data_IF_587528338702
#
_entry.id   IF_587528338702
#
_cell.length_a   1.000
_cell.length_b   1.000
_cell.length_c   1.000
_cell.angle_alpha   90.00
_cell.angle_beta   90.00
_cell.angle_gamma   90.00
#
_symmetry.space_group_name_H-M   'P 1'
#
loop_
_entity.id
_entity.type
_entity.pdbx_description
1 polymer ?
#
# COMPACT_ATOMS: atom_id res chain seq x y z
N UNK A 1 -5.19 7.00 7.49
CA UNK A 1 -5.05 8.06 7.21
C UNK A 1 -3.88 8.87 8.41
N UNK A 2 -3.76 7.85 9.68
CA UNK A 2 -3.31 8.39 10.35
C UNK A 2 -1.84 7.76 10.56
N UNK A 3 -1.33 6.43 10.12
CA UNK A 3 -0.46 5.97 10.07
C UNK A 3 0.69 6.46 8.96
N UNK A 4 0.25 6.79 7.81
CA UNK A 4 0.49 7.26 6.72
C UNK A 4 1.25 8.73 7.22
N UNK A 5 0.41 9.69 7.80
CA UNK A 5 0.75 10.96 8.56
C UNK A 5 2.25 10.82 9.47
N UNK A 6 1.88 9.42 10.24
CA UNK A 6 3.30 9.64 11.69
C UNK A 6 4.70 9.25 11.04
N UNK A 7 4.42 8.55 9.59
CA UNK A 7 5.66 7.92 8.34
C UNK A 7 6.37 9.06 8.18
N UNK A 8 5.80 10.06 7.95
CA UNK A 8 5.87 11.11 7.15
C UNK A 8 6.40 12.32 7.84
N UNK A 9 6.37 12.57 8.46
CA UNK A 9 6.47 13.85 9.64
C UNK A 9 8.43 13.05 10.00
N UNK A 10 9.37 14.67 9.80
CA UNK A 10 10.46 14.76 10.60
C UNK A 10 10.80 15.14 11.71
N UNK A 11 9.30 16.18 12.08
CA UNK A 11 9.54 17.27 13.28
C UNK A 11 8.84 16.38 14.42
N UNK A 12 8.06 15.59 14.01
CA UNK A 12 6.65 15.43 14.90
C UNK A 12 6.18 15.40 15.86
N UNK A 13 5.78 16.78 15.13
CA UNK A 13 4.84 17.82 15.39
C UNK A 13 3.23 17.43 15.66
N UNK A 14 2.90 15.93 14.88
CA UNK A 14 1.82 15.96 14.74
C UNK A 14 0.82 16.29 13.43
N UNK A 15 1.00 17.51 12.94
CA UNK A 15 1.27 17.81 11.77
C UNK A 15 1.86 18.08 10.88
N UNK A 16 0.64 17.30 8.85
CA UNK A 16 2.35 17.88 7.97
C UNK A 16 2.56 19.27 7.74
N UNK A 17 3.30 19.46 7.52
CA UNK A 17 3.79 21.29 6.90
C UNK A 17 3.71 20.63 5.31
N UNK A 18 3.40 21.68 4.46
CA UNK A 18 3.33 21.58 2.37
C UNK A 18 4.63 20.97 2.33
N UNK A 19 5.60 20.60 2.45
CA UNK A 19 6.97 19.96 1.79
C UNK A 19 6.44 18.23 2.39
N UNK A 20 6.37 18.01 3.51
CA UNK A 20 6.03 16.48 4.37
C UNK A 20 5.03 15.77 3.86
N UNK A 21 3.49 17.10 3.56
CA UNK A 21 2.39 16.66 2.45
C UNK A 21 2.99 16.15 0.74
N UNK A 22 3.48 16.96 0.52
CA UNK A 22 4.28 16.70 -1.20
C UNK A 22 4.70 15.40 -1.05
N UNK A 23 5.63 15.44 -0.08
CA UNK A 23 6.71 13.81 0.12
C UNK A 23 5.70 12.86 0.44
N UNK A 24 4.68 12.75 1.35
CA UNK A 24 3.77 11.59 1.32
C UNK A 24 2.61 11.43 -0.02
N UNK A 25 2.33 12.43 -0.57
CA UNK A 25 1.55 12.63 -1.72
C UNK A 25 2.10 11.89 -3.18
N UNK A 26 3.36 11.93 -3.04
CA UNK A 26 4.41 11.23 -4.40
C UNK A 26 4.05 9.86 -3.49
N UNK A 27 4.64 9.53 -2.73
CA UNK A 27 4.49 8.21 -2.15
C UNK A 27 3.27 7.67 -2.40
N UNK A 28 1.95 8.28 -1.88
CA UNK A 28 0.63 7.92 -1.97
C UNK A 28 0.23 7.03 -3.95
N UNK A 29 0.80 8.47 -4.44
CA UNK A 29 0.62 8.49 -5.83
C UNK A 29 1.53 6.95 -6.49
N UNK A 30 2.85 6.70 -6.02
CA UNK A 30 3.58 5.77 -6.99
C UNK A 30 2.96 4.49 -5.94
N UNK A 31 2.82 4.50 -4.83
CA UNK A 31 1.12 2.69 -4.55
C UNK A 31 0.35 3.09 -5.45
N UNK A 32 -0.46 3.55 -5.47
CA UNK A 32 -1.64 4.18 -6.18
C UNK A 32 -1.43 3.43 -7.79
N UNK A 33 -0.42 4.15 -8.30
CA UNK A 33 0.24 3.43 -9.59
C UNK A 33 0.26 2.23 -9.64
N UNK A 34 1.25 1.65 -8.89
CA UNK A 34 1.64 0.14 -8.39
C UNK A 34 0.12 -0.49 -8.53
N UNK A 35 -0.98 -0.02 -7.30
CA UNK A 35 -1.70 -1.04 -7.43
C UNK A 35 -3.21 -1.13 -8.70
N UNK A 36 -2.68 -0.26 -9.30
CA UNK A 36 -3.72 -0.31 -10.76
C UNK A 36 -3.04 -0.65 -11.87
N UNK A 37 -1.50 -0.79 -11.52
CA UNK A 37 -0.86 -1.70 -12.21
C UNK A 37 -1.03 -3.47 -12.19
N UNK A 38 -1.37 -3.69 -10.80
CA UNK A 38 -1.39 -5.45 -10.81
C UNK A 38 -2.97 -5.77 -10.57
N UNK A 39 -3.88 -5.25 -9.79
CA UNK A 39 -4.83 -5.23 -9.96
C UNK A 39 -5.45 -5.45 -11.53
N UNK A 40 -5.07 -6.69 -11.75
CA UNK A 40 -5.26 -7.11 -13.43
C UNK A 40 -7.32 -7.59 -13.74
N UNK A 41 -7.52 -8.47 -12.63
CA UNK A 41 -8.65 -8.89 -12.20
C UNK A 41 -10.04 -7.85 -12.31
N UNK A 42 -9.27 -6.52 -12.43
CA UNK A 42 -10.38 -5.37 -11.68
C UNK A 42 -11.27 -5.36 -10.78
N UNK A 43 -10.62 -6.29 -9.71
CA UNK A 43 -11.15 -6.71 -8.48
C UNK A 43 -10.92 -5.49 -7.62
N UNK A 44 -10.47 -4.33 -7.62
CA UNK A 44 -10.29 -3.22 -6.40
C UNK A 44 -9.75 -4.14 -5.23
N UNK A 45 -8.75 -5.17 -5.36
CA UNK A 45 -7.83 -5.93 -4.55
C UNK A 45 -6.71 -6.30 -5.28
N UNK A 46 -6.08 -6.96 -4.47
CA UNK A 46 -5.02 -8.04 -4.98
C UNK A 46 -5.07 -8.95 -4.15
N UNK A 47 -4.66 -10.37 -5.01
CA UNK A 47 -4.85 -11.63 -4.80
C UNK A 47 -3.49 -11.95 -4.65
N UNK A 48 -3.56 -13.71 -4.12
CA UNK A 48 -2.02 -13.57 -3.74
C UNK A 48 -0.98 -14.15 -4.95
N UNK A 49 -2.23 -13.70 -6.29
CA UNK A 49 -0.97 -13.83 -7.48
C UNK A 49 -0.73 -12.38 -7.74
N UNK A 50 -1.22 -11.82 -7.76
CA UNK A 50 -0.74 -10.40 -7.73
C UNK A 50 -0.14 -9.34 -6.98
N UNK A 51 -0.29 -9.99 -5.32
CA UNK A 51 0.54 -9.23 -4.54
C UNK A 51 2.19 -9.16 -4.42
N UNK A 52 2.68 -10.28 -4.81
CA UNK A 52 4.35 -10.38 -4.83
C UNK A 52 4.66 -10.12 -6.20
N UNK A 53 4.15 -9.21 -7.27
CA UNK A 53 5.08 -8.72 -7.94
C UNK A 53 4.43 -6.99 -8.02
N UNK A 54 3.60 -7.09 -7.34
CA UNK A 54 3.30 -5.68 -6.92
C UNK A 54 3.99 -4.86 -5.94
N UNK A 55 4.62 -5.83 -4.33
CA UNK A 55 5.62 -6.02 -3.60
C UNK A 55 6.31 -5.74 -4.21
N UNK A 56 7.58 -6.35 -5.24
CA UNK A 56 8.46 -6.29 -5.89
C UNK A 56 8.12 -4.80 -6.49
N UNK A 57 7.99 -4.29 -7.52
CA UNK A 57 7.70 -3.26 -7.66
C UNK A 57 7.69 -2.33 -7.11
N UNK A 58 7.54 -2.30 -6.02
CA UNK A 58 7.49 -1.48 -4.96
C UNK A 58 8.51 -0.77 -4.37
N UNK A 59 9.73 -2.00 -4.77
CA UNK A 59 10.96 -2.11 -4.18
C UNK A 59 10.99 -3.18 -2.71
N UNK A 60 9.68 -3.85 -2.27
CA UNK A 60 10.82 -4.66 -1.28
C UNK A 60 10.95 -5.83 -1.80
N UNK A 61 12.05 -6.63 -1.15
CA UNK A 61 12.39 -7.75 -1.23
C UNK A 61 11.16 -9.38 -0.51
N UNK A 62 10.69 -9.34 -1.41
CA UNK A 62 9.48 -10.62 -0.19
C UNK A 62 9.59 -11.66 -1.02
N UNK A 63 10.01 -12.76 0.02
CA UNK A 63 9.92 -14.37 -0.08
C UNK A 63 8.55 -14.66 0.64
N UNK A 64 8.17 -16.09 0.01
CA UNK A 64 7.08 -16.67 0.17
C UNK A 64 6.78 -16.41 1.67
N UNK A 65 7.88 -16.56 2.80
CA UNK A 65 7.41 -16.16 4.08
C UNK A 65 7.13 -15.28 4.59
N UNK A 66 7.42 -14.27 3.75
CA UNK A 66 6.93 -12.78 4.08
C UNK A 66 5.81 -12.72 3.40
N UNK A 67 5.58 -12.87 2.43
CA UNK A 67 4.28 -13.40 1.81
C UNK A 67 3.24 -13.81 3.23
N UNK A 68 3.62 -14.82 3.53
CA UNK A 68 2.79 -15.52 4.17
C UNK A 68 2.13 -14.73 5.96
N UNK A 69 3.44 -14.04 6.55
CA UNK A 69 3.56 -13.35 7.61
C UNK A 69 2.27 -11.89 7.13
N UNK A 70 2.46 -11.50 6.14
CA UNK A 70 2.22 -10.33 5.38
C UNK A 70 0.53 -10.54 5.22
N UNK A 71 0.04 -12.05 4.94
CA UNK A 71 -1.39 -12.74 4.85
C UNK A 71 -1.99 -12.56 6.25
N UNK A 72 -1.07 -13.18 6.91
CA UNK A 72 -1.92 -13.41 8.37
C UNK A 72 -1.97 -11.87 8.98
N UNK A 73 -1.45 -10.65 8.86
CA UNK A 73 -1.25 -9.61 9.37
C UNK A 73 -2.79 -8.95 8.63
N UNK A 74 -2.49 -8.72 7.39
CA UNK A 74 -3.20 -7.93 6.61
C UNK A 74 -4.54 -8.03 5.25
N UNK A 75 -4.54 -9.41 5.42
CA UNK A 75 -5.60 -10.24 5.00
C UNK A 75 -6.88 -10.08 5.29
N UNK A 76 -8.02 -9.97 4.89
CA UNK A 76 -9.29 -9.92 4.92
C UNK A 76 -9.58 -11.04 4.60
N UNK A 77 -10.99 -11.88 5.86
CA UNK A 77 -11.50 -12.56 5.45
C UNK A 77 -12.02 -13.50 4.66
N UNK A 78 -12.15 -12.79 3.40
CA UNK A 78 -12.37 -13.04 2.15
C UNK A 78 -11.36 -13.03 1.27
N UNK A 79 -10.02 -13.50 1.84
CA UNK A 79 -8.82 -13.58 1.45
C UNK A 79 -7.92 -12.65 0.30
N UNK A 80 -8.90 -11.45 0.33
CA UNK A 80 -8.57 -10.83 -0.61
C UNK A 80 -7.30 -9.51 0.72
N UNK A 81 -6.70 -8.65 -0.11
CA UNK A 81 -6.05 -7.92 0.50
C UNK A 81 -5.69 -6.53 -0.39
N UNK A 82 -5.73 -5.17 0.71
CA UNK A 82 -5.81 -4.04 0.22
C UNK A 82 -6.72 -3.65 -0.55
N UNK A 83 -8.68 -3.63 -0.38
CA UNK A 83 -9.58 -3.06 -0.62
C UNK A 83 -9.55 -1.78 -1.26
N UNK A 84 -9.15 -1.00 -2.40
CA UNK A 84 -9.49 0.04 -2.48
C UNK A 84 -10.87 -0.08 -3.45
N UNK A 85 -11.50 1.39 -2.37
CA UNK A 85 -12.63 1.44 -2.61
C UNK A 85 -12.36 3.01 -3.13
N UNK A 86 -12.68 2.85 -4.73
CA UNK A 86 -13.01 4.33 -5.46
C UNK A 86 -14.14 5.02 -4.99
N UNK A 87 -14.04 6.16 -3.99
CA UNK A 87 -14.92 7.17 -3.67
C UNK A 87 -15.58 7.78 -5.16
N UNK A 88 -16.85 7.42 -5.95
CA UNK A 88 -17.29 8.20 -6.37
C UNK A 88 -17.67 9.54 -6.57
#
# INVERSE_FOLDING_TARGET
MTLTVVTSQSNGSGQLDWEEFQGLWEKFRKWTYIFVKFDKNKSKSLDHREITPALTAAGLRVDEFVIQLISMRYMEPDMTWLHMTMYN
#
